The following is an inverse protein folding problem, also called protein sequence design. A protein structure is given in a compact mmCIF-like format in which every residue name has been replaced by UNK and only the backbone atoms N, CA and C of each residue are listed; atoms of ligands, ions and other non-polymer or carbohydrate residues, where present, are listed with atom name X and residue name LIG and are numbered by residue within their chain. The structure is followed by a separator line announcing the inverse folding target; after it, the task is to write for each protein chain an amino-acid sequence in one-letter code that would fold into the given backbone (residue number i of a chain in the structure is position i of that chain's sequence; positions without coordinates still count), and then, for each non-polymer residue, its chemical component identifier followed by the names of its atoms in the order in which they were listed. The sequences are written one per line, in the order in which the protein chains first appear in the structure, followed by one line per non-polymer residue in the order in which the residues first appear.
data_IF_679256757925
#
_entry.id   IF_679256757925
#
_cell.length_a   1.000
_cell.length_b   1.000
_cell.length_c   1.000
_cell.angle_alpha   90.00
_cell.angle_beta   90.00
_cell.angle_gamma   90.00
#
_symmetry.space_group_name_H-M   'P 1'
#
loop_
_entity.id
_entity.type
_entity.pdbx_description
1 polymer ?
#
# COMPACT_ATOMS: atom_id res chain seq x y z
N UNK A 1 -0.51 -13.12 -4.53
CA UNK A 1 -0.05 -12.50 -3.31
C UNK A 1 -0.21 -12.71 -2.54
N UNK A 2 1.02 -12.68 -1.51
CA UNK A 2 1.03 -12.98 -0.21
C UNK A 2 1.76 -11.56 0.66
N UNK A 3 0.57 -11.08 1.44
CA UNK A 3 1.43 -9.94 2.55
C UNK A 3 1.44 -10.54 4.07
N UNK A 4 2.35 -10.28 4.73
CA UNK A 4 2.68 -10.84 5.90
C UNK A 4 3.28 -9.65 7.24
N UNK A 5 2.43 -9.52 7.67
CA UNK A 5 3.08 -8.50 8.82
C UNK A 5 3.78 -8.96 10.14
N UNK A 6 4.48 -8.39 10.67
CA UNK A 6 4.91 -9.06 12.29
C UNK A 6 4.29 -9.63 12.65
N UNK A 7 4.71 -10.69 13.63
CA UNK A 7 4.40 -11.82 14.16
C UNK A 7 3.68 -12.45 13.58
N UNK A 8 4.09 -12.76 12.07
CA UNK A 8 3.18 -13.90 11.26
C UNK A 8 1.74 -13.58 10.86
N UNK A 9 1.07 -12.14 11.25
CA UNK A 9 -0.04 -12.25 10.44
C UNK A 9 -0.04 -11.66 9.17
N UNK A 10 -0.79 -12.61 8.48
CA UNK A 10 -1.33 -12.72 7.23
C UNK A 10 -2.40 -11.97 7.07
N UNK A 11 -2.34 -10.68 6.02
CA UNK A 11 -2.87 -9.94 5.58
C UNK A 11 -4.05 -10.87 3.83
N UNK A 12 -5.40 -11.61 4.45
CA UNK A 12 -5.58 -12.14 3.08
C UNK A 12 -7.37 -12.18 3.76
N UNK A 13 -8.16 -12.39 2.56
CA UNK A 13 -9.73 -12.44 2.46
C UNK A 13 -10.32 -11.91 3.38
N UNK A 14 -9.66 -10.40 3.74
CA UNK A 14 -10.40 -9.87 4.20
C UNK A 14 -10.74 -9.88 6.44
N UNK A 15 -9.63 -9.91 7.01
CA UNK A 15 -8.83 -10.38 7.76
C UNK A 15 -8.84 -9.51 8.65
N UNK A 16 -9.39 -9.35 9.53
CA UNK A 16 -9.27 -7.47 10.30
C UNK A 16 -8.09 -7.44 11.27
N UNK A 17 -7.43 -6.37 10.83
CA UNK A 17 -6.33 -6.10 11.54
C UNK A 17 -6.18 -5.07 12.20
N UNK A 18 -5.79 -4.64 13.68
CA UNK A 18 -5.37 -3.34 14.07
C UNK A 18 -4.39 -2.05 13.71
N UNK A 19 -4.46 -1.18 13.86
CA UNK A 19 -3.55 0.15 13.14
C UNK A 19 -2.37 -0.57 13.56
N UNK A 20 -2.49 -0.66 15.00
CA UNK A 20 -0.65 -1.21 16.13
C UNK A 20 -0.25 -2.63 15.17
N UNK A 21 -1.19 -3.24 14.20
CA UNK A 21 -0.92 -4.74 14.11
C UNK A 21 -0.02 -4.22 12.86
N UNK A 22 -0.10 -3.28 11.69
CA UNK A 22 -0.10 -2.81 10.42
C UNK A 22 0.86 -1.55 10.59
N UNK A 23 1.09 -0.95 11.42
CA UNK A 23 2.07 0.36 11.63
C UNK A 23 3.20 0.41 10.81
N UNK A 24 4.58 -0.64 10.75
CA UNK A 24 5.34 -0.99 10.15
C UNK A 24 4.81 -1.96 8.90
N UNK A 25 5.86 -1.49 7.75
CA UNK A 25 5.59 -2.30 6.16
C UNK A 25 5.60 -3.62 6.27
N UNK A 26 5.10 -4.26 5.65
CA UNK A 26 5.08 -5.97 5.54
C UNK A 26 5.62 -6.70 4.92
N UNK A 27 6.22 -7.60 4.90
CA UNK A 27 6.67 -8.37 3.54
C UNK A 27 5.39 -8.85 2.72
N UNK A 28 6.08 -9.04 1.41
CA UNK A 28 5.32 -8.95 0.26
C UNK A 28 5.74 -10.40 -0.54
N UNK A 29 5.08 -11.24 -0.69
CA UNK A 29 5.72 -12.02 -1.56
C UNK A 29 4.89 -12.61 -2.86
N UNK A 30 5.29 -12.91 -3.90
CA UNK A 30 4.35 -13.30 -5.31
C UNK A 30 5.67 -14.22 -6.06
N UNK A 31 4.94 -14.68 -6.78
CA UNK A 31 5.54 -15.78 -7.87
C UNK A 31 5.78 -14.63 -9.07
N UNK A 32 7.06 -14.33 -9.30
CA UNK A 32 7.60 -13.02 -10.15
C UNK A 32 8.04 -13.55 -11.29
N UNK A 33 8.20 -13.09 -12.08
CA UNK A 33 8.95 -13.50 -13.84
C UNK A 33 10.39 -13.34 -13.74
N UNK A 34 11.58 -13.86 -13.81
CA UNK A 34 12.94 -12.84 -13.73
C UNK A 34 12.68 -11.79 -15.01
N UNK A 35 13.27 -10.73 -14.64
CA UNK A 35 13.48 -9.41 -15.99
C UNK A 35 12.61 -9.07 -15.75
N UNK A 36 11.50 -9.51 -15.39
CA UNK A 36 9.91 -8.18 -15.06
C UNK A 36 9.36 -7.09 -14.17
N UNK A 37 9.38 -6.09 -14.14
CA UNK A 37 8.88 -5.13 -13.80
C UNK A 37 7.69 -5.05 -12.85
N UNK A 38 7.18 -4.78 -11.45
CA UNK A 38 5.92 -4.59 -11.07
C UNK A 38 5.77 -3.65 -10.48
N UNK A 39 4.68 -3.50 -10.45
CA UNK A 39 3.59 -2.08 -9.33
C UNK A 39 2.88 -2.55 -8.54
N UNK A 40 3.34 -2.67 -7.22
CA UNK A 40 2.40 -2.97 -6.04
C UNK A 40 1.77 -1.44 -5.90
N UNK A 41 0.79 -1.47 -4.91
CA UNK A 41 -0.16 -0.37 -4.75
C UNK A 41 -1.13 -1.11 -3.49
N UNK A 42 -0.99 0.05 -1.92
CA UNK A 42 -2.13 -0.46 -1.12
C UNK A 42 -2.90 1.46 -1.04
N UNK A 43 -4.47 0.80 -1.02
CA UNK A 43 -4.88 1.85 -1.02
C UNK A 43 -6.11 1.84 -0.35
N UNK A 44 -6.57 2.58 0.20
CA UNK A 44 -8.08 2.67 0.80
C UNK A 44 -9.25 3.29 -0.06
N UNK A 45 -10.17 2.71 -0.35
CA UNK A 45 -11.16 2.86 -1.28
C UNK A 45 -12.40 3.26 -0.59
N UNK A 46 -12.20 2.84 0.93
CA UNK A 46 -13.05 3.66 2.10
C UNK A 46 -12.91 5.08 3.02
N UNK A 47 -11.79 6.15 2.45
CA UNK A 47 -11.11 6.93 2.74
C UNK A 47 -12.55 8.26 2.26
N UNK A 48 -12.70 9.50 3.12
CA UNK A 48 -12.46 9.05 4.64
C UNK A 48 -13.78 8.50 5.67
N UNK A 49 -14.51 7.93 5.55
CA UNK A 49 -15.36 6.98 5.35
C UNK A 49 -15.77 6.41 4.23
N UNK A 50 -16.55 5.05 4.27
CA UNK A 50 -17.90 4.21 3.91
C UNK A 50 -18.75 4.90 2.98
N UNK A 51 -19.27 5.79 3.86
CA UNK A 51 -20.76 6.77 3.97
C UNK A 51 -20.22 7.72 3.17
N UNK A 52 -19.36 8.49 2.48
CA UNK A 52 -18.83 9.35 2.41
C UNK A 52 -17.49 9.65 1.68
N UNK A 53 -17.01 8.65 0.74
CA UNK A 53 -15.58 8.63 0.09
C UNK A 53 -14.99 9.87 -0.40
N UNK A 54 -15.05 10.60 0.03
CA UNK A 54 -14.68 12.53 -0.52
C UNK A 54 -13.19 12.43 -0.95
N UNK A 55 -12.52 11.29 -0.21
CA UNK A 55 -10.94 11.25 -0.48
C UNK A 55 -10.72 9.70 -1.39
N UNK A 56 -11.66 9.35 -1.78
CA UNK A 56 -11.13 7.89 -2.41
C UNK A 56 -10.36 8.17 -3.84
N UNK A 57 -9.26 8.02 -3.55
CA UNK A 57 -8.50 7.14 -2.96
C UNK A 57 -7.18 7.33 -1.75
N UNK A 58 -7.45 6.99 -1.14
CA UNK A 58 -5.87 7.72 -0.07
C UNK A 58 -4.83 6.58 -0.31
N UNK A 59 -3.74 6.30 -1.05
CA UNK A 59 -2.55 6.15 -1.37
C UNK A 59 -1.90 5.71 -0.44
N UNK A 60 -2.09 4.73 0.06
CA UNK A 60 -1.02 3.92 1.35
C UNK A 60 -0.07 3.42 1.19
N UNK A 61 0.49 2.95 -0.03
CA UNK A 61 1.90 2.68 -0.37
C UNK A 61 1.77 1.92 -1.76
N UNK A 62 2.26 3.21 -2.44
CA UNK A 62 2.62 2.82 -4.08
C UNK A 62 4.63 2.69 -4.55
N UNK A 63 4.97 1.30 -4.88
CA UNK A 63 6.45 1.11 -5.19
C UNK A 63 5.56 0.93 -6.62
N UNK A 64 6.78 1.27 -7.63
CA UNK A 64 7.29 0.57 -8.91
C UNK A 64 8.15 0.57 -9.80
N UNK A 65 8.55 0.02 -10.86
CA UNK A 65 9.53 -0.55 -11.43
C UNK A 65 10.60 -2.00 -10.34
N UNK A 66 9.36 -2.36 -9.43
CA UNK A 66 9.86 -3.51 -8.48
C UNK A 66 10.53 -4.85 -9.46
N UNK A 67 11.81 -4.85 -9.40
CA UNK A 67 12.35 -5.84 -9.96
C UNK A 67 12.20 -7.05 -10.02
N UNK A 68 11.35 -8.05 -10.17
CA UNK A 68 11.42 -9.52 -10.34
C UNK A 68 10.30 -9.38 -8.40
N UNK A 69 10.57 -10.34 -7.50
CA UNK A 69 10.08 -9.94 -6.28
C UNK A 69 11.02 -9.29 -5.24
N UNK A 70 11.70 -8.38 -5.58
CA UNK A 70 12.78 -7.47 -4.94
C UNK A 70 12.16 -6.46 -4.32
N UNK A 71 11.17 -6.11 -3.69
CA UNK A 71 10.93 -5.05 -2.98
C UNK A 71 11.65 -3.47 -2.84
N UNK A 72 12.90 -4.17 -1.98
CA UNK A 72 14.09 -2.74 -2.05
C UNK A 72 14.90 -2.16 -3.66
N UNK A 73 14.19 -3.22 -4.53
CA UNK A 73 14.92 -2.83 -6.04
C UNK A 73 13.49 -1.57 -6.59
N UNK A 74 12.37 -1.42 -6.01
CA UNK A 74 11.57 -0.27 -6.60
C UNK A 74 11.18 0.60 -6.31
N UNK A 75 10.80 1.33 -6.95
CA UNK A 75 11.11 2.97 -6.58
C UNK A 75 9.67 3.38 -5.89
N UNK A 76 9.47 4.35 -4.95
CA UNK A 76 8.43 4.52 -3.94
C UNK A 76 7.94 6.04 -4.68
N UNK A 77 6.60 5.77 -5.13
CA UNK A 77 6.14 7.01 -5.20
C UNK A 77 5.08 7.25 -4.31
N UNK A 78 4.98 7.02 -2.99
CA UNK A 78 4.38 7.08 -1.86
C UNK A 78 4.86 6.13 -1.29
N UNK A 79 5.34 6.08 0.05
CA UNK A 79 6.16 5.65 1.21
C UNK A 79 5.05 4.70 1.73
N UNK A 80 5.28 3.59 2.70
CA UNK A 80 4.52 3.20 3.11
C UNK A 80 3.82 3.85 4.47
N UNK A 81 2.60 4.11 4.58
CA UNK A 81 1.72 4.58 5.90
C UNK A 81 0.85 3.54 6.61
N UNK A 82 0.87 3.01 7.35
CA UNK A 82 0.09 1.95 8.32
C UNK A 82 -1.46 2.29 8.32
N UNK A 83 -2.21 2.19 8.62
CA UNK A 83 -3.53 1.91 8.72
C UNK A 83 -4.26 3.34 9.69
N UNK A 84 -4.63 4.02 9.58
CA UNK A 84 -5.25 5.02 10.63
C UNK A 84 -6.35 5.53 10.57
N UNK A 85 -7.36 4.69 10.07
CA UNK A 85 -9.30 5.35 9.73
C UNK A 85 -9.47 6.35 11.52
N UNK A 86 -9.87 7.09 11.05
CA UNK A 86 -10.59 8.02 11.69
C UNK A 86 -11.95 7.72 13.18
N UNK A 87 -11.66 8.01 14.85
CA UNK A 87 -12.18 7.24 15.31
C UNK A 87 -13.95 7.47 15.03
N UNK A 88 -14.43 6.34 14.68
CA UNK A 88 -16.27 5.98 14.64
C UNK A 88 -16.28 6.09 13.45
N UNK A 89 -15.55 5.92 11.94
CA UNK A 89 -15.75 5.60 10.93
C UNK A 89 -15.42 4.25 10.31
N UNK A 90 -15.61 3.24 11.21
CA UNK A 90 -15.72 2.28 11.43
C UNK A 90 -14.89 1.11 10.79
N UNK A 91 -14.87 0.11 9.83
CA UNK A 91 -13.97 -0.85 9.52
C UNK A 91 -13.27 -0.08 8.25
N UNK A 92 -12.16 0.17 7.34
CA UNK A 92 -11.81 0.15 6.14
C UNK A 92 -11.45 -0.54 5.98
N UNK A 93 -11.54 -0.71 4.56
CA UNK A 93 -10.83 -1.76 3.28
C UNK A 93 -9.35 -1.03 3.35
N UNK A 94 -8.44 -2.05 3.07
CA UNK A 94 -7.22 -2.27 3.17
C UNK A 94 -6.65 -2.82 1.70
N UNK A 95 -6.54 -2.41 0.22
CA UNK A 95 -6.51 -3.66 -0.60
C UNK A 95 -4.70 -3.44 -0.96
N UNK A 96 -4.33 -4.21 -1.40
CA UNK A 96 -3.25 -4.51 -1.92
C UNK A 96 -3.40 -5.06 -3.30
N UNK A 97 -2.85 -4.60 -4.56
CA UNK A 97 -3.23 -4.67 -5.82
C UNK A 97 -1.27 -4.99 -6.82
N UNK A 98 -1.72 -6.01 -6.88
CA UNK A 98 0.18 -6.01 -7.83
C UNK A 98 -0.10 -5.86 -9.42
N UNK A 99 0.13 -5.60 -10.11
CA UNK A 99 0.39 -5.36 -11.52
C UNK A 99 1.74 -5.45 -12.05
N UNK A 100 2.19 -6.62 -12.78
CA UNK A 100 3.01 -6.86 -13.58
C UNK A 100 2.73 -5.57 -14.88
N UNK A 101 4.17 -4.68 -14.98
CA UNK A 101 4.47 -3.93 -15.67
C UNK A 101 5.02 -4.49 -17.39
N UNK A 102 4.44 -3.81 -18.51
CA UNK A 102 5.36 -4.28 -19.76
C UNK A 102 6.76 -4.03 -20.04
N UNK A 103 7.34 -3.41 -18.92
CA UNK A 103 8.58 -3.09 -19.06
C UNK A 103 9.15 -1.60 -17.86
N UNK A 104 10.47 -1.61 -17.62
CA UNK A 104 10.72 -0.24 -16.40
C UNK A 104 10.15 0.68 -17.26
N UNK A 105 9.33 1.92 -16.18
CA UNK A 105 8.32 2.62 -16.59
C UNK A 105 8.95 3.93 -15.85
N UNK A 106 8.98 5.04 -16.72
CA UNK A 106 8.95 6.03 -16.03
C UNK A 106 7.91 7.38 -15.43
N UNK A 107 8.02 7.66 -13.97
CA UNK A 107 6.67 8.12 -13.46
C UNK A 107 7.06 10.09 -13.15
N UNK A 108 6.44 10.35 -13.26
CA UNK A 108 6.89 12.01 -13.01
C UNK A 108 6.09 12.71 -11.90
N UNK A 109 5.80 11.72 -11.57
CA UNK A 109 4.23 11.71 -10.05
C UNK A 109 5.48 12.29 -9.19
N UNK A 110 4.37 13.28 -8.12
CA UNK A 110 5.10 13.72 -6.59
C UNK A 110 5.70 12.51 -5.61
N UNK A 111 6.57 12.05 -4.95
CA UNK A 111 7.08 11.32 -4.53
C UNK A 111 6.87 11.60 -3.23
N UNK A 112 6.39 11.09 -2.50
CA UNK A 112 5.48 11.15 -1.20
C UNK A 112 6.33 10.31 -0.42
N UNK A 113 6.63 10.93 1.28
CA UNK A 113 7.49 10.59 2.03
C UNK A 113 6.23 9.96 3.04
N UNK A 114 7.09 9.04 3.75
CA UNK A 114 6.35 8.86 5.27
C UNK A 114 6.47 9.65 6.17
N UNK A 115 7.86 10.57 6.33
CA UNK A 115 8.07 11.43 6.78
C UNK A 115 7.09 12.99 7.02
N UNK A 116 6.89 13.13 5.76
CA UNK A 116 5.63 14.91 5.17
C UNK A 116 4.53 14.86 6.17
N UNK A 117 4.49 14.54 7.47
CA UNK A 117 2.85 15.30 7.91
C UNK A 117 2.54 16.64 7.02
N UNK A 118 1.75 16.31 5.45
CA UNK A 118 1.29 17.36 5.23
C UNK A 118 0.21 17.04 4.94
N UNK A 119 -0.17 15.91 4.47
CA UNK A 119 -1.93 15.54 4.89
C UNK A 119 -2.66 14.73 5.62
N UNK A 120 -2.60 15.30 6.78
CA UNK A 120 -3.30 15.29 7.98
C UNK A 120 -4.61 16.30 8.47
N UNK A 121 -4.69 17.43 7.59
CA UNK A 121 -5.26 18.35 7.83
C UNK A 121 -5.91 19.10 7.23
N UNK A 122 -6.74 18.35 6.63
CA UNK A 122 -7.83 19.32 5.94
C UNK A 122 -9.80 18.78 6.13
#
# INVERSE_FOLDING_TARGET
LKVTYSNNLVAKDGVELTPTQVKDQPTVEWDAQPGEFYTLIMTDPDAPSRAEPKFREFKHWVLVNIAGNDLASGEAIAEYIGSGPPQGTGLHRYVFLLYKQSGKLEFDEERVSNKSRKDTTE
#
